data_IF_524025501603
#
_entry.id   IF_524025501603
#
_cell.length_a   1.000
_cell.length_b   1.000
_cell.length_c   1.000
_cell.angle_alpha   90.00
_cell.angle_beta   90.00
_cell.angle_gamma   90.00
#
_symmetry.space_group_name_H-M   'P 1'
#
loop_
_entity.id
_entity.type
_entity.pdbx_description
1 polymer ?
#
# COMPACT_ATOMS: atom_id res chain seq x y z
N UNK A 1 -2.33 19.22 2.12
CA UNK A 1 -2.34 18.14 3.00
C UNK A 1 -2.59 18.55 4.60
N UNK A 2 -3.55 18.34 5.73
CA UNK A 2 -3.70 18.85 6.95
C UNK A 2 -2.81 17.75 7.27
N UNK A 3 -1.64 17.65 8.51
CA UNK A 3 -0.89 16.98 8.96
C UNK A 3 -1.60 16.62 9.65
N UNK A 4 -1.43 14.84 9.65
CA UNK A 4 -1.93 13.57 10.34
C UNK A 4 -1.64 13.42 11.67
N UNK A 5 -1.98 13.53 12.95
CA UNK A 5 -1.56 12.72 14.04
C UNK A 5 -1.94 11.43 14.49
N UNK A 6 -1.31 10.68 14.28
CA UNK A 6 -1.43 8.77 14.72
C UNK A 6 -0.78 8.51 15.88
N UNK A 7 -1.69 8.13 16.80
CA UNK A 7 -1.52 7.77 17.83
C UNK A 7 -0.87 5.97 18.13
N UNK A 8 0.39 5.85 19.05
CA UNK A 8 0.55 4.11 18.57
C UNK A 8 1.31 4.21 20.70
N UNK A 9 1.47 3.16 21.14
CA UNK A 9 3.00 3.02 22.11
C UNK A 9 4.32 3.50 21.94
N UNK A 10 4.73 4.19 22.32
CA UNK A 10 5.80 4.79 22.78
C UNK A 10 7.20 3.87 21.95
N UNK A 11 7.20 2.64 21.71
CA UNK A 11 8.58 1.75 21.32
C UNK A 11 7.93 1.77 19.81
N UNK A 12 6.92 1.77 18.96
CA UNK A 12 6.36 2.08 17.85
C UNK A 12 7.09 3.20 17.62
N UNK A 13 6.40 4.27 18.04
CA UNK A 13 7.00 5.45 17.96
C UNK A 13 8.92 5.94 17.50
N UNK A 14 9.54 5.40 18.54
CA UNK A 14 10.38 5.03 18.65
C UNK A 14 11.23 4.26 17.01
N UNK A 15 10.34 3.11 16.76
CA UNK A 15 10.82 2.22 15.60
C UNK A 15 10.47 3.43 14.17
N UNK A 16 9.60 3.98 14.11
CA UNK A 16 9.47 4.56 12.60
C UNK A 16 10.46 5.61 13.23
N UNK A 17 10.72 6.36 14.28
CA UNK A 17 11.58 8.16 14.50
C UNK A 17 13.26 7.22 13.79
N UNK A 18 13.26 6.29 14.33
CA UNK A 18 14.65 6.12 14.06
C UNK A 18 14.79 5.40 12.17
N UNK A 19 13.61 5.32 11.79
CA UNK A 19 14.03 4.74 10.15
C UNK A 19 13.35 6.47 9.00
N UNK A 20 13.07 7.09 9.97
CA UNK A 20 12.55 8.74 9.62
C UNK A 20 12.93 8.93 8.10
N UNK A 21 14.42 9.13 8.46
CA UNK A 21 14.84 9.58 6.45
C UNK A 21 15.29 8.34 5.34
N UNK A 22 14.95 6.75 5.86
CA UNK A 22 14.91 6.27 5.00
C UNK A 22 13.79 6.22 4.67
N UNK A 23 12.28 6.84 5.85
CA UNK A 23 11.04 6.53 4.93
C UNK A 23 10.94 8.07 3.85
N UNK A 24 11.78 9.10 4.70
CA UNK A 24 11.78 10.48 3.99
C UNK A 24 12.28 10.38 2.15
N UNK A 25 12.96 9.30 1.62
CA UNK A 25 13.30 8.42 0.29
C UNK A 25 11.84 8.17 -0.15
N UNK A 26 10.84 7.73 0.42
CA UNK A 26 10.14 6.88 -0.16
C UNK A 26 8.99 7.67 -0.48
N UNK A 27 9.05 9.35 0.25
CA UNK A 27 8.11 10.21 0.28
C UNK A 27 7.12 10.07 1.29
N UNK A 28 7.44 9.33 2.57
CA UNK A 28 6.58 9.14 3.46
C UNK A 28 7.72 10.09 5.01
N UNK A 29 6.99 11.41 5.08
CA UNK A 29 7.56 12.00 5.76
C UNK A 29 6.96 12.05 7.37
N UNK A 30 7.72 12.21 8.29
CA UNK A 30 6.87 11.42 9.58
C UNK A 30 8.05 12.56 10.58
N UNK A 31 7.07 13.41 12.46
CA UNK A 31 7.86 14.03 12.95
C UNK A 31 7.25 13.12 14.18
N UNK A 32 8.15 13.12 15.02
CA UNK A 32 7.66 12.97 16.34
C UNK A 32 6.28 13.91 17.12
N UNK A 33 5.31 13.10 17.64
CA UNK A 33 4.58 14.12 18.29
C UNK A 33 4.24 13.81 20.06
N UNK A 34 5.47 14.17 20.72
CA UNK A 34 5.24 13.43 21.78
C UNK A 34 5.72 12.01 22.04
N UNK A 35 5.57 11.33 23.33
CA UNK A 35 6.32 10.12 23.27
C UNK A 35 4.99 8.78 22.39
N UNK A 36 4.10 8.99 22.63
CA UNK A 36 2.70 8.24 22.16
C UNK A 36 2.16 8.35 20.68
N UNK A 37 2.73 9.36 19.83
CA UNK A 37 2.03 9.65 18.79
C UNK A 37 3.80 10.27 17.59
N UNK A 38 2.94 10.46 16.03
CA UNK A 38 4.51 10.55 15.36
C UNK A 38 3.15 11.51 14.87
N UNK A 39 3.24 12.49 13.61
CA UNK A 39 2.49 13.78 12.68
C UNK A 39 3.01 12.85 11.07
N UNK A 40 2.21 12.79 10.57
CA UNK A 40 2.78 13.02 9.03
C UNK A 40 2.86 14.37 8.34
N UNK A 41 3.52 14.26 7.82
CA UNK A 41 3.72 15.40 6.83
C UNK A 41 3.56 15.27 5.55
N UNK A 42 3.58 14.37 5.09
CA UNK A 42 3.44 14.20 3.63
C UNK A 42 3.67 12.52 3.54
N UNK A 43 3.31 12.35 2.23
CA UNK A 43 2.86 10.90 1.99
C UNK A 43 3.39 10.65 0.26
N UNK A 44 3.43 9.43 0.01
CA UNK A 44 3.75 9.36 -1.45
C UNK A 44 3.02 9.36 -2.29
N UNK A 45 2.97 10.55 -3.24
CA UNK A 45 2.26 11.09 -4.14
C UNK A 45 0.85 10.05 -5.18
N UNK A 46 1.82 9.16 -5.13
CA UNK A 46 1.62 7.57 -6.18
C UNK A 46 0.76 7.05 -5.33
N UNK A 47 0.37 6.63 -3.93
CA UNK A 47 -1.01 5.93 -3.56
C UNK A 47 -1.81 6.89 -2.94
N UNK A 48 -2.15 8.56 -3.34
CA UNK A 48 -3.28 9.06 -3.69
C UNK A 48 -4.12 9.17 -2.32
N UNK A 49 -5.36 9.14 -2.34
CA UNK A 49 -6.31 8.89 -1.35
C UNK A 49 -6.01 7.49 -0.21
N UNK A 50 -5.53 8.07 1.03
CA UNK A 50 -5.18 6.44 1.47
C UNK A 50 -5.69 6.46 2.98
N UNK A 51 -5.95 5.49 3.76
CA UNK A 51 -5.63 5.21 4.99
C UNK A 51 -4.06 5.43 5.97
N UNK A 52 -4.27 6.50 5.94
CA UNK A 52 -2.96 7.07 6.72
C UNK A 52 -2.39 6.54 7.91
N UNK A 53 -3.42 6.18 8.93
CA UNK A 53 -3.08 5.89 10.29
C UNK A 53 -2.96 4.20 9.91
N UNK A 54 -4.13 3.10 8.92
CA UNK A 54 -3.05 2.20 8.52
C UNK A 54 -2.08 1.73 8.27
N UNK A 55 -1.69 2.68 7.26
CA UNK A 55 -0.36 2.50 7.09
C UNK A 55 0.94 2.56 7.78
N UNK A 56 0.45 3.80 8.75
CA UNK A 56 2.03 4.15 9.55
C UNK A 56 1.98 2.76 11.51
N UNK A 57 0.43 2.31 11.36
CA UNK A 57 0.39 1.26 12.30
C UNK A 57 0.66 0.03 11.60
N UNK A 58 0.61 -0.35 10.51
CA UNK A 58 1.33 -1.55 9.50
C UNK A 58 2.92 -1.51 9.61
N UNK A 59 3.09 -0.74 9.56
CA UNK A 59 4.73 -0.01 9.08
C UNK A 59 5.54 -0.24 10.36
N UNK A 60 4.96 0.31 11.60
CA UNK A 60 5.68 0.05 12.46
C UNK A 60 5.69 -1.10 13.08
N UNK A 61 4.61 -2.31 12.92
CA UNK A 61 4.46 -3.28 13.07
C UNK A 61 5.39 -4.14 12.44
N UNK A 62 5.59 -4.04 11.14
CA UNK A 62 6.56 -4.62 9.95
C UNK A 62 8.04 -4.41 10.43
N UNK A 63 8.06 -2.90 11.14
CA UNK A 63 9.74 -2.86 11.26
C UNK A 63 9.88 -3.59 12.64
N UNK A 64 8.62 -3.50 13.59
CA UNK A 64 9.12 -4.15 14.81
C UNK A 64 9.61 -6.43 14.17
N UNK A 65 8.94 -6.39 12.87
CA UNK A 65 9.22 -7.44 12.81
C UNK A 65 11.13 -8.06 12.20
N UNK A 66 11.31 -6.73 11.54
CA UNK A 66 12.76 -6.93 11.23
C UNK A 66 13.57 -6.68 11.98
N UNK A 67 13.30 -5.96 12.68
CA UNK A 67 14.43 -5.63 13.47
C UNK A 67 15.72 -4.53 13.09
N UNK A 68 16.58 -4.47 13.88
CA UNK A 68 17.28 -2.76 13.38
C UNK A 68 18.38 -3.40 12.66
N UNK A 69 18.58 -4.82 12.42
CA UNK A 69 20.18 -5.00 11.70
C UNK A 69 19.99 -5.07 10.05
N UNK A 70 18.72 -5.19 9.92
CA UNK A 70 18.16 -4.97 8.12
C UNK A 70 18.00 -3.69 7.75
N UNK A 71 18.46 -3.45 6.82
CA UNK A 71 18.16 -1.69 6.27
C UNK A 71 16.92 -1.57 5.68
N UNK A 72 16.54 -0.85 5.87
CA UNK A 72 15.02 -0.63 5.16
C UNK A 72 14.92 -0.59 3.88
N UNK A 73 15.76 -0.21 3.03
CA UNK A 73 15.97 -0.13 1.22
C UNK A 73 16.41 -1.52 1.26
N UNK A 74 16.92 -2.84 2.05
CA UNK A 74 16.72 -4.26 1.81
C UNK A 74 15.23 -4.67 1.90
N UNK A 75 14.31 -4.15 2.41
CA UNK A 75 13.07 -4.24 2.32
C UNK A 75 11.99 -3.45 2.06
N UNK A 76 12.33 -2.88 1.02
CA UNK A 76 11.90 -1.29 0.15
C UNK A 76 10.90 -2.15 -0.02
N UNK A 77 10.87 -3.43 -1.29
CA UNK A 77 9.42 -4.04 -2.05
C UNK A 77 8.38 -4.43 -0.80
N UNK A 78 8.76 -4.84 0.29
CA UNK A 78 7.88 -5.05 1.57
C UNK A 78 6.93 -4.03 1.82
N UNK A 79 7.56 -3.18 2.58
CA UNK A 79 7.52 -1.44 2.68
C UNK A 79 6.57 -1.13 1.34
N UNK A 80 6.92 -0.92 0.49
CA UNK A 80 6.08 -0.40 -0.87
C UNK A 80 4.71 -1.21 -1.08
N UNK A 81 4.71 -2.98 -0.67
CA UNK A 81 3.91 -3.34 -0.84
C UNK A 81 2.68 -3.40 0.25
N UNK A 82 3.23 -3.25 1.80
CA UNK A 82 2.34 -2.44 2.60
C UNK A 82 1.75 -1.26 2.42
N UNK A 83 2.53 -0.08 1.83
CA UNK A 83 1.50 1.12 1.73
C UNK A 83 0.46 1.00 0.35
N UNK A 84 0.91 0.13 -0.55
CA UNK A 84 -0.04 -0.24 -1.75
C UNK A 84 -1.61 -0.58 -1.61
N UNK A 85 -1.42 -1.49 -0.72
CA UNK A 85 -2.05 -2.37 0.04
C UNK A 85 -3.15 -1.25 0.47
N UNK A 86 -3.22 -0.28 1.29
CA UNK A 86 -3.87 0.60 1.62
C UNK A 86 -4.24 1.61 0.88
N UNK A 87 -3.60 2.09 -0.04
CA UNK A 87 -4.12 3.12 -1.63
C UNK A 87 -4.97 2.01 -2.23
N UNK A 88 -4.96 0.66 -2.49
CA UNK A 88 -5.83 0.13 -3.33
C UNK A 88 -7.31 -0.05 -3.44
N UNK A 89 -7.79 0.14 -4.41
CA UNK A 89 -8.97 -0.13 -4.83
C UNK A 89 -9.86 -1.08 -4.13
N UNK A 90 -10.40 -0.73 -2.91
CA UNK A 90 -10.69 -1.89 -1.72
C UNK A 90 -11.92 -2.86 -2.25
N UNK A 91 -12.68 -3.59 -2.19
CA UNK A 91 -13.45 -4.34 -1.78
C UNK A 91 -15.13 -3.17 -1.62
N UNK A 92 -16.32 -3.31 -1.70
CA UNK A 92 -17.43 -2.07 -1.37
C UNK A 92 -17.24 -1.42 -1.88
N UNK A 93 -15.85 0.02 -2.33
CA UNK A 93 -16.27 0.80 -3.19
C UNK A 93 -16.56 0.79 -4.61
N UNK A 94 -17.68 0.84 -4.63
CA UNK A 94 -18.55 1.40 -6.13
C UNK A 94 -17.64 2.33 -7.11
N UNK A 95 -17.63 2.09 -8.06
CA UNK A 95 -16.97 2.54 -9.28
C UNK A 95 -17.73 3.03 -10.40
N UNK A 96 -17.35 4.24 -11.25
CA UNK A 96 -18.01 4.32 -12.33
C UNK A 96 -17.57 3.86 -13.60
N UNK A 97 -17.57 4.10 -14.81
CA UNK A 97 -17.50 3.35 -16.06
C UNK A 97 -16.04 4.16 -16.38
N UNK A 98 -15.87 5.44 -16.02
CA UNK A 98 -14.67 5.89 -16.31
C UNK A 98 -13.44 6.16 -15.43
N UNK A 99 -13.48 5.62 -14.17
CA UNK A 99 -12.84 4.74 -12.92
C UNK A 99 -12.30 3.53 -13.57
N UNK A 100 -13.23 2.57 -13.75
CA UNK A 100 -12.65 1.45 -14.15
C UNK A 100 -12.23 1.17 -15.26
N UNK A 101 -12.72 2.05 -16.24
CA UNK A 101 -11.40 1.78 -18.03
C UNK A 101 -10.19 2.82 -17.66
N UNK A 102 -9.87 3.71 -16.41
CA UNK A 102 -8.75 4.21 -16.05
C UNK A 102 -7.64 3.23 -15.20
N UNK A 103 -8.57 2.43 -14.47
CA UNK A 103 -8.00 1.41 -13.97
C UNK A 103 -6.83 0.11 -15.03
N UNK A 104 -8.17 -0.17 -15.81
CA UNK A 104 -7.30 -1.05 -16.65
C UNK A 104 -6.70 -0.55 -17.53
N UNK A 105 -6.53 1.24 -18.24
CA UNK A 105 -5.15 1.58 -18.57
C UNK A 105 -4.13 1.61 -17.70
N UNK A 106 -4.16 1.99 -16.91
CA UNK A 106 -3.23 1.74 -15.81
C UNK A 106 -2.36 0.29 -15.50
N UNK A 107 -3.90 -0.77 -15.72
CA UNK A 107 -2.95 -2.15 -15.06
C UNK A 107 -2.13 -2.40 -17.01
N UNK A 108 -2.87 -1.88 -17.51
CA UNK A 108 -1.99 -2.10 -19.16
C UNK A 108 -0.03 -1.54 -19.05
N UNK A 109 -0.47 -0.46 -18.50
CA UNK A 109 1.04 0.41 -18.57
C UNK A 109 1.72 -0.02 -17.47
N UNK A 110 1.25 -0.95 -16.33
CA UNK A 110 2.24 -1.14 -15.43
C UNK A 110 2.66 -2.86 -15.47
N UNK A 111 3.99 -2.41 -15.44
CA UNK A 111 4.46 -3.96 -15.45
C UNK A 111 4.27 -5.27 -14.49
N UNK A 112 4.03 -6.45 -14.87
CA UNK A 112 3.89 -7.24 -14.05
C UNK A 112 2.19 -7.15 -12.98
N UNK A 113 1.42 -6.74 -13.93
CA UNK A 113 -0.18 -6.16 -13.14
C UNK A 113 -1.11 -7.48 -13.34
N UNK A 114 -0.37 -8.62 -14.09
CA UNK A 114 -1.20 -9.70 -13.58
C UNK A 114 -0.83 -10.36 -12.13
N UNK A 115 -0.28 -9.87 -11.57
CA UNK A 115 -0.11 -10.79 -9.48
C UNK A 115 -0.04 -9.23 -9.08
N UNK A 116 -0.73 -9.35 -7.91
CA UNK A 116 -0.45 -8.56 -7.00
C UNK A 116 1.14 -8.73 -6.16
N UNK A 117 0.97 -7.38 -5.44
CA UNK A 117 2.53 -7.68 -4.41
C UNK A 117 2.42 -8.95 -3.50
N UNK A 118 1.34 -9.91 -3.79
CA UNK A 118 1.17 -10.48 -2.99
C UNK A 118 1.44 -11.98 -3.20
N UNK A 119 1.28 -11.69 -4.53
CA UNK A 119 1.55 -12.95 -5.76
C UNK A 119 -0.21 -13.48 -6.52
N UNK A 120 -0.85 -13.56 -5.89
CA UNK A 120 -2.21 -13.42 -6.02
C UNK A 120 -2.34 -12.96 -7.67
N UNK A 121 -3.42 -13.45 -8.79
CA UNK A 121 -3.77 -13.51 -9.80
C UNK A 121 -5.08 -11.97 -9.22
N UNK A 122 -4.53 -10.40 -10.59
CA UNK A 122 -5.31 -9.53 -10.37
C UNK A 122 -6.49 -9.67 -11.73
N UNK A 123 -6.06 -10.62 -12.31
CA UNK A 123 -7.29 -10.54 -13.40
C UNK A 123 -7.47 -11.92 -13.91
N UNK A 124 -8.54 -12.68 -14.71
CA UNK A 124 -8.96 -14.01 -15.16
C UNK A 124 -9.36 -13.86 -16.04
N UNK A 125 -8.79 -14.32 -17.29
CA UNK A 125 -9.37 -13.94 -18.76
C UNK A 125 -10.39 -15.66 -19.04
N UNK A 126 -11.81 -15.60 -19.40
CA UNK A 126 -12.74 -16.25 -19.75
C UNK A 126 -12.66 -16.33 -21.18
N UNK A 127 -11.96 -17.22 -21.82
CA UNK A 127 -13.00 -17.06 -23.29
C UNK A 127 -14.07 -17.87 -23.60
N UNK A 128 -15.06 -16.82 -24.60
CA UNK A 128 -15.93 -17.13 -25.12
C UNK A 128 -15.93 -19.05 -24.97
N UNK A 129 -14.99 -19.25 -25.47
CA UNK A 129 -15.84 -21.36 -25.96
C UNK A 129 -16.02 -21.63 -24.27
N UNK A 130 -15.06 -21.60 -23.88
CA UNK A 130 -14.98 -20.94 -22.11
C UNK A 130 -16.20 -21.61 -21.39
N UNK A 131 -16.68 -20.16 -21.69
CA UNK A 131 -18.41 -19.48 -21.55
C UNK A 131 -19.36 -20.62 -21.76
N UNK A 132 -19.23 -20.42 -23.21
CA UNK A 132 -20.37 -21.58 -23.96
C UNK A 132 -20.19 -22.81 -23.28
N UNK A 133 -18.84 -23.73 -22.99
CA UNK A 133 -18.79 -25.00 -22.41
C UNK A 133 -19.67 -25.18 -21.30
N UNK A 134 -19.71 -23.90 -20.25
CA UNK A 134 -20.45 -23.43 -19.04
C UNK A 134 -22.23 -23.25 -18.75
N UNK A 135 -22.27 -23.37 -20.19
CA UNK A 135 -23.76 -23.39 -20.60
C UNK A 135 -24.00 -24.74 -21.25
N UNK A 136 -23.46 -25.81 -21.52
CA UNK A 136 -23.37 -26.75 -22.40
C UNK A 136 -23.66 -26.61 -24.02
N UNK A 137 -22.67 -25.16 -24.15
CA UNK A 137 -22.56 -25.14 -25.54
C UNK A 137 -21.04 -25.47 -26.02
N UNK A 138 -21.29 -25.66 -27.40
CA UNK A 138 -19.79 -26.11 -28.47
C UNK A 138 -19.11 -24.67 -28.49
#
# INVERSE_FOLDING_TARGET
LIPEVVEMEEPAVDRLLARADELAEMGLVIEGFGPGAVVVRETPALLGDMDIQGVIRDLADDLAEYGETIALAERIGDVCATMACHGSIRAGRRLNADEMNRLLREMEATPHSGQCSHGRPTYVELKLADIEKLFGRR
#
